data_IF_836694807913
#
_entry.id   IF_836694807913
#
_cell.length_a   1.000
_cell.length_b   1.000
_cell.length_c   1.000
_cell.angle_alpha   90.00
_cell.angle_beta   90.00
_cell.angle_gamma   90.00
#
_symmetry.space_group_name_H-M   'P 1'
#
loop_
_entity.id
_entity.type
_entity.pdbx_description
1 polymer ?
#
# COMPACT_ATOMS: atom_id res chain seq x y z
N UNK A 1 3.97 32.73 6.26
CA UNK A 1 4.24 31.55 5.27
C UNK A 1 3.83 30.10 6.35
N UNK A 2 5.00 30.17 7.19
CA UNK A 2 5.05 28.86 8.09
C UNK A 2 3.99 28.44 8.46
N UNK A 3 3.04 28.81 9.42
CA UNK A 3 1.57 28.68 9.33
C UNK A 3 0.70 27.94 8.49
N UNK A 4 0.69 28.13 7.44
CA UNK A 4 -0.43 27.01 6.62
C UNK A 4 -0.02 25.79 5.92
N UNK A 5 1.62 26.15 5.81
CA UNK A 5 2.26 24.35 5.38
C UNK A 5 2.17 23.77 6.77
N UNK A 6 2.68 24.40 8.38
CA UNK A 6 2.32 23.43 8.85
C UNK A 6 1.04 22.83 9.05
N UNK A 7 -0.11 23.47 8.76
CA UNK A 7 -1.57 23.31 8.82
C UNK A 7 -2.11 22.39 7.31
N UNK A 8 -1.39 22.69 7.01
CA UNK A 8 -1.09 21.54 6.01
C UNK A 8 -0.80 20.15 5.69
N UNK A 9 0.23 20.29 6.37
CA UNK A 9 1.02 18.82 6.99
C UNK A 9 0.13 18.51 7.78
N UNK A 10 -0.28 18.90 8.80
CA UNK A 10 -1.31 18.04 9.75
C UNK A 10 -2.52 17.50 9.35
N UNK A 11 -3.30 18.15 8.16
CA UNK A 11 -4.31 17.75 7.33
C UNK A 11 -4.04 16.18 6.49
N UNK A 12 -2.80 16.48 5.83
CA UNK A 12 -2.33 15.51 4.96
C UNK A 12 -1.96 13.91 6.05
N UNK A 13 -1.40 14.39 7.30
CA UNK A 13 -1.48 13.25 8.35
C UNK A 13 -2.20 12.92 8.51
N UNK A 14 -3.77 13.43 8.87
CA UNK A 14 -5.07 13.04 9.21
C UNK A 14 -5.72 12.10 7.79
N UNK A 15 -5.62 12.53 6.48
CA UNK A 15 -5.96 11.80 5.68
C UNK A 15 -5.47 10.79 5.87
N UNK A 16 -3.81 11.08 5.72
CA UNK A 16 -3.56 9.49 5.61
C UNK A 16 -3.51 8.37 6.77
N UNK A 17 -3.67 8.63 8.05
CA UNK A 17 -4.15 7.64 9.23
C UNK A 17 -5.92 7.52 8.71
N UNK A 18 -6.66 8.31 8.33
CA UNK A 18 -7.86 7.87 7.69
C UNK A 18 -8.04 6.82 6.81
N UNK A 19 -7.47 6.74 6.02
CA UNK A 19 -7.32 6.01 4.80
C UNK A 19 -6.71 4.78 5.27
N UNK A 20 -5.40 4.62 6.14
CA UNK A 20 -5.34 3.61 6.72
C UNK A 20 -5.66 3.10 7.47
N UNK A 21 -6.82 3.67 8.52
CA UNK A 21 -7.79 2.91 9.46
C UNK A 21 -9.24 2.41 8.60
N UNK A 22 -9.53 2.88 6.88
CA UNK A 22 -10.28 2.80 5.99
C UNK A 22 -9.92 1.07 5.36
N UNK A 23 -8.71 1.20 4.93
CA UNK A 23 -7.93 -0.04 4.45
C UNK A 23 -8.14 -1.24 5.14
N UNK A 24 -7.87 -1.11 6.74
CA UNK A 24 -7.55 -2.09 7.91
C UNK A 24 -9.27 -2.20 8.22
N UNK A 25 -9.96 -1.50 8.36
CA UNK A 25 -11.30 -1.85 8.64
C UNK A 25 -12.02 -2.82 7.66
N UNK A 26 -11.34 -3.11 6.68
CA UNK A 26 -12.26 -4.23 5.73
C UNK A 26 -12.17 -5.55 6.58
N UNK A 27 -10.89 -5.64 6.58
CA UNK A 27 -10.45 -7.04 7.24
C UNK A 27 -11.70 -7.65 7.84
N UNK A 28 -11.96 -7.60 9.08
CA UNK A 28 -13.16 -8.14 9.79
C UNK A 28 -14.42 -8.40 8.97
N UNK A 29 -14.69 -7.53 7.68
CA UNK A 29 -15.69 -8.00 6.93
C UNK A 29 -15.34 -9.03 5.90
N UNK A 30 -14.25 -9.38 5.51
CA UNK A 30 -13.60 -10.76 4.80
C UNK A 30 -13.37 -12.04 5.85
N UNK A 31 -13.03 -11.93 6.59
CA UNK A 31 -13.41 -13.17 7.75
C UNK A 31 -14.75 -12.98 8.05
N UNK A 32 -15.77 -12.72 8.08
CA UNK A 32 -16.96 -12.88 8.68
C UNK A 32 -17.77 -13.53 7.58
N UNK A 33 -17.41 -12.77 6.15
CA UNK A 33 -17.43 -13.84 5.14
C UNK A 33 -16.72 -15.37 4.66
N UNK A 34 -15.85 -15.26 5.51
CA UNK A 34 -15.01 -16.75 5.28
C UNK A 34 -16.09 -17.84 6.21
N UNK A 35 -16.41 -17.10 7.82
CA UNK A 35 -16.96 -17.84 8.79
C UNK A 35 -18.29 -18.19 8.04
N UNK A 36 -19.13 -17.67 7.59
CA UNK A 36 -20.46 -17.36 6.89
C UNK A 36 -20.50 -18.88 5.62
N UNK A 37 -19.45 -18.74 4.79
CA UNK A 37 -18.93 -19.56 4.37
C UNK A 37 -18.66 -20.81 4.47
N UNK A 38 -18.06 -20.93 5.57
CA UNK A 38 -18.39 -22.58 6.35
C UNK A 38 -19.36 -23.03 6.67
N UNK A 39 -20.81 -22.16 6.58
CA UNK A 39 -22.27 -22.80 7.26
C UNK A 39 -22.72 -23.11 5.67
N UNK A 40 -22.18 -22.55 4.73
CA UNK A 40 -23.11 -23.30 3.35
C UNK A 40 -23.04 -24.96 2.85
N UNK A 41 -23.53 -25.22 3.43
CA UNK A 41 -23.88 -27.23 3.12
C UNK A 41 -23.56 -26.85 1.67
N UNK A 42 -23.32 -26.28 0.55
CA UNK A 42 -23.28 -26.95 -0.63
C UNK A 42 -21.92 -26.64 -1.82
N UNK A 43 -21.18 -28.28 -1.64
CA UNK A 43 -20.08 -27.62 -1.30
C UNK A 43 -19.35 -26.87 -2.91
N UNK A 44 -19.75 -27.07 -4.37
CA UNK A 44 -19.52 -26.24 -5.28
C UNK A 44 -19.92 -25.11 -5.21
N UNK A 45 -20.89 -24.49 -4.66
CA UNK A 45 -21.39 -22.85 -4.47
C UNK A 45 -20.53 -22.73 -3.43
N UNK A 46 -20.13 -23.24 -2.00
CA UNK A 46 -19.23 -21.97 -1.12
C UNK A 46 -17.97 -22.24 -1.92
N UNK A 47 -17.35 -23.07 -2.97
CA UNK A 47 -15.95 -22.84 -3.33
C UNK A 47 -16.39 -21.77 -4.73
N UNK A 48 -17.46 -22.00 -5.37
CA UNK A 48 -17.23 -20.69 -6.32
C UNK A 48 -17.22 -19.25 -5.38
N UNK A 49 -17.97 -18.98 -4.11
CA UNK A 49 -18.06 -17.80 -3.56
C UNK A 49 -16.88 -17.58 -2.90
N UNK A 50 -16.37 -18.44 -2.45
CA UNK A 50 -14.97 -18.42 -1.72
C UNK A 50 -13.50 -18.67 -3.14
N UNK A 51 -13.57 -18.48 -4.17
CA UNK A 51 -12.70 -18.18 -5.03
C UNK A 51 -13.27 -16.63 -5.33
N UNK A 52 -14.30 -16.27 -5.63
CA UNK A 52 -15.10 -14.70 -5.80
C UNK A 52 -14.22 -13.77 -5.13
N UNK A 53 -14.50 -14.62 -3.54
CA UNK A 53 -13.83 -13.60 -2.58
C UNK A 53 -12.40 -13.00 -2.44
N UNK A 54 -11.79 -14.20 -2.80
CA UNK A 54 -10.07 -14.57 -2.75
C UNK A 54 -9.87 -13.28 -3.92
N UNK A 55 -10.25 -13.48 -5.37
CA UNK A 55 -10.19 -12.47 -6.33
C UNK A 55 -10.64 -10.81 -5.95
N UNK A 56 -11.15 -10.62 -5.14
CA UNK A 56 -12.11 -9.44 -4.72
C UNK A 56 -10.86 -8.94 -3.66
N UNK A 57 -10.22 -9.89 -2.51
CA UNK A 57 -9.51 -9.77 -1.98
C UNK A 57 -7.91 -9.45 -2.47
N UNK A 58 -7.50 -9.87 -3.29
CA UNK A 58 -6.56 -9.79 -3.86
C UNK A 58 -6.73 -8.20 -4.76
N UNK A 59 -7.66 -8.35 -5.28
CA UNK A 59 -7.61 -6.98 -5.74
C UNK A 59 -7.76 -5.83 -4.94
N UNK A 60 -8.13 -6.17 -4.00
CA UNK A 60 -7.71 -5.01 -3.00
C UNK A 60 -6.90 -4.74 -1.82
N UNK A 61 -5.70 -5.87 -1.69
CA UNK A 61 -4.52 -5.57 -1.17
C UNK A 61 -3.03 -5.13 -2.89
N UNK A 62 -3.82 -5.60 -3.71
CA UNK A 62 -3.03 -5.51 -5.04
C UNK A 62 -3.04 -3.90 -5.72
N UNK A 63 -4.54 -3.21 -5.43
CA UNK A 63 -4.56 -1.83 -6.03
C UNK A 63 -4.32 -0.85 -4.91
N UNK A 64 -3.45 -0.06 -5.62
CA UNK A 64 -2.71 1.17 -5.38
C UNK A 64 -3.62 2.40 -4.68
N UNK A 65 -4.82 2.35 -5.50
CA UNK A 65 -5.87 3.38 -4.98
C UNK A 65 -6.66 3.04 -4.23
N UNK A 66 -6.50 1.48 -3.92
CA UNK A 66 -7.55 0.91 -2.35
C UNK A 66 -6.63 1.50 -1.39
N UNK A 67 -5.46 0.88 -1.28
CA UNK A 67 -4.39 1.34 -0.23
C UNK A 67 -3.83 2.78 0.05
N UNK A 68 -3.69 3.76 -0.80
CA UNK A 68 -3.76 5.20 -0.89
C UNK A 68 -4.71 6.12 -2.16
N UNK A 69 -5.56 6.82 -1.16
CA UNK A 69 -6.69 7.62 -2.11
C UNK A 69 -6.07 8.63 -2.76
N UNK A 70 -6.78 9.41 -3.61
CA UNK A 70 -5.99 10.54 -4.30
C UNK A 70 -5.80 11.45 -3.52
N UNK A 71 -6.69 11.63 -2.03
CA UNK A 71 -7.29 12.77 -1.23
C UNK A 71 -5.58 12.51 -0.32
N UNK A 72 -4.82 11.40 -0.04
CA UNK A 72 -3.26 11.44 0.31
C UNK A 72 -2.42 11.56 -0.91
N UNK A 73 -1.91 12.85 -0.74
CA UNK A 73 -0.86 12.81 -1.35
C UNK A 73 1.10 12.47 -1.58
N UNK A 74 1.17 12.21 -2.87
CA UNK A 74 2.37 11.52 -3.09
C UNK A 74 3.13 11.30 -1.99
N UNK A 75 3.32 9.91 -1.23
CA UNK A 75 4.75 9.44 -0.28
C UNK A 75 5.50 9.44 -1.12
N UNK A 76 6.49 10.47 -0.31
CA UNK A 76 8.00 10.70 -1.14
C UNK A 76 9.02 10.08 -0.25
N UNK A 77 9.68 9.52 -0.42
CA UNK A 77 10.99 8.28 0.22
C UNK A 77 12.28 9.30 0.02
N UNK A 78 12.48 9.55 0.74
CA UNK A 78 14.44 10.66 0.64
C UNK A 78 15.19 9.39 1.50
N UNK A 79 15.75 9.25 0.28
CA UNK A 79 17.28 8.26 1.14
C UNK A 79 18.78 8.87 1.50
N UNK A 80 19.43 9.04 2.33
CA UNK A 80 20.43 9.89 2.94
C UNK A 80 21.58 9.24 3.10
N UNK A 81 22.74 9.74 2.54
CA UNK A 81 23.97 8.79 3.40
C UNK A 81 25.43 9.89 2.64
N UNK A 82 26.59 9.33 3.14
CA UNK A 82 27.44 10.23 2.22
C UNK A 82 27.74 9.82 1.17
N UNK A 83 28.84 10.30 0.55
CA UNK A 83 29.00 9.99 -1.48
C UNK A 83 29.53 8.89 -1.57
N UNK A 84 30.06 8.01 -0.94
CA UNK A 84 30.40 6.88 -1.74
C UNK A 84 29.83 5.88 -0.89
N UNK A 85 28.28 5.85 -0.11
CA UNK A 85 27.37 5.10 0.30
C UNK A 85 26.56 4.02 -0.64
N UNK A 86 26.56 4.39 -2.26
CA UNK A 86 26.25 3.97 -3.53
C UNK A 86 24.73 4.39 -3.47
N UNK A 87 23.90 5.63 -2.65
CA UNK A 87 22.59 5.85 -2.38
C UNK A 87 21.96 5.30 -4.20
N UNK A 88 22.76 5.85 -5.02
CA UNK A 88 21.87 5.88 -6.50
C UNK A 88 22.02 4.59 -7.18
N UNK A 89 22.95 3.70 -6.79
CA UNK A 89 23.07 2.39 -6.99
C UNK A 89 22.01 1.26 -6.17
N UNK A 90 21.45 1.75 -5.20
CA UNK A 90 20.32 1.24 -4.40
C UNK A 90 18.82 1.52 -4.80
N UNK A 91 18.86 3.09 -5.17
CA UNK A 91 17.85 3.59 -5.77
C UNK A 91 17.57 2.83 -7.12
N UNK A 92 18.86 2.95 -8.03
CA UNK A 92 18.52 2.28 -9.90
C UNK A 92 18.28 0.46 -9.08
N UNK A 93 18.70 0.02 -8.33
CA UNK A 93 18.08 -1.71 -7.84
C UNK A 93 16.80 -1.69 -8.01
N UNK A 94 16.26 -0.84 -6.54
CA UNK A 94 15.36 -0.78 -6.42
C UNK A 94 13.94 -0.44 -7.56
N UNK A 95 14.19 0.56 -8.43
CA UNK A 95 13.25 0.49 -9.24
C UNK A 95 13.50 -0.21 -10.78
N UNK A 96 14.86 -1.24 -11.43
CA UNK A 96 14.84 -1.88 -12.25
C UNK A 96 15.72 -3.14 -12.08
N UNK A 97 15.43 -3.60 -10.63
CA UNK A 97 15.69 -5.11 -10.81
C UNK A 97 17.35 -5.85 -10.21
N UNK A 98 18.12 -4.11 -11.11
CA UNK A 98 19.60 -5.09 -11.44
C UNK A 98 20.57 -3.57 -10.43
N UNK A 99 21.56 -4.44 -10.14
CA UNK A 99 22.38 -3.69 -9.19
C UNK A 99 23.71 -3.60 -9.95
N UNK A 100 23.73 -1.93 -10.50
CA UNK A 100 25.28 -1.78 -11.08
C UNK A 100 25.87 -0.63 -10.37
N UNK A 101 26.88 -0.93 -10.09
CA UNK A 101 27.54 0.05 -9.25
C UNK A 101 28.52 0.93 -9.87
N UNK A 102 27.75 1.69 -10.02
CA UNK A 102 27.90 2.88 -10.69
C UNK A 102 28.21 3.81 -9.90
N UNK A 103 29.79 4.30 -9.59
CA UNK A 103 30.36 5.27 -8.73
C UNK A 103 29.22 6.39 -10.09
N UNK A 104 29.09 7.26 -9.55
CA UNK A 104 28.35 8.27 -10.45
C UNK A 104 29.76 9.61 -10.76
N UNK A 105 29.51 9.45 -11.80
CA UNK A 105 30.86 10.41 -11.90
C UNK A 105 29.89 11.43 -12.09
N UNK A 106 30.95 13.20 -11.14
CA UNK A 106 30.65 14.29 -10.89
C UNK A 106 29.39 14.67 -11.40
#
# INVERSE_FOLDING_TARGET
MNYQQQQQQLANSAAIRAEIHRFESVHPNIYSIYELLERVEEPMLQNQIREHVIAIEDAFVNSQEWTLSRSVPELKVGIVGNLASGKSALVHRYLTGTYVQEESPE
#
